data_IF_822943768664
#
_entry.id   IF_822943768664
#
_cell.length_a   1.000
_cell.length_b   1.000
_cell.length_c   1.000
_cell.angle_alpha   90.00
_cell.angle_beta   90.00
_cell.angle_gamma   90.00
#
_symmetry.space_group_name_H-M   'P 1'
#
loop_
_entity.id
_entity.type
_entity.pdbx_description
1 polymer ?
#
# COMPACT_ATOMS: atom_id res chain seq x y z
N UNK A 7 25.81 -35.95 29.72
CA UNK A 7 25.45 -36.81 30.90
C UNK A 7 23.96 -37.22 30.83
N UNK A 8 23.69 -38.51 30.91
CA UNK A 8 22.31 -38.98 30.83
C UNK A 8 21.46 -38.51 32.02
N UNK A 9 22.06 -37.90 33.03
CA UNK A 9 21.32 -37.20 34.06
C UNK A 9 20.76 -35.90 33.47
N UNK A 10 21.60 -35.17 32.77
CA UNK A 10 21.19 -33.94 32.09
C UNK A 10 20.11 -34.25 31.07
N UNK A 11 20.40 -35.14 30.14
CA UNK A 11 19.44 -35.45 29.10
C UNK A 11 18.10 -35.82 29.70
N UNK A 12 18.16 -36.48 30.84
CA UNK A 12 16.95 -36.92 31.54
C UNK A 12 16.05 -35.78 31.92
N UNK A 13 16.66 -34.74 32.47
CA UNK A 13 15.92 -33.53 32.84
C UNK A 13 15.37 -32.79 31.63
N UNK A 14 16.18 -32.68 30.58
CA UNK A 14 15.72 -32.11 29.33
C UNK A 14 14.46 -32.81 28.84
N UNK A 15 14.51 -34.13 28.86
CA UNK A 15 13.35 -34.94 28.50
C UNK A 15 12.15 -34.60 29.35
N UNK A 16 12.37 -34.41 30.63
CA UNK A 16 11.28 -34.17 31.55
C UNK A 16 10.63 -32.83 31.33
N UNK A 17 11.39 -31.79 31.04
CA UNK A 17 10.73 -30.52 30.73
C UNK A 17 9.97 -30.65 29.40
N UNK A 18 10.61 -31.20 28.39
CA UNK A 18 9.97 -31.33 27.10
C UNK A 18 8.60 -31.96 27.32
N UNK A 19 8.60 -33.11 27.97
CA UNK A 19 7.38 -33.85 28.26
C UNK A 19 6.33 -33.02 29.02
N UNK A 20 6.77 -32.31 30.04
CA UNK A 20 5.90 -31.47 30.83
C UNK A 20 5.27 -30.36 30.01
N UNK A 21 6.06 -29.62 29.24
CA UNK A 21 5.54 -28.39 28.62
C UNK A 21 4.51 -28.73 27.54
N UNK A 22 4.60 -29.95 27.04
CA UNK A 22 3.65 -30.50 26.09
C UNK A 22 2.46 -31.19 26.77
N UNK A 23 2.53 -31.32 28.09
CA UNK A 23 1.60 -32.11 28.89
C UNK A 23 1.50 -33.57 28.43
N UNK A 24 2.65 -34.24 28.32
CA UNK A 24 2.72 -35.68 28.03
C UNK A 24 3.38 -36.41 29.21
N UNK A 25 3.33 -35.84 30.41
CA UNK A 25 4.08 -36.39 31.54
C UNK A 25 3.64 -37.83 31.84
N UNK A 26 2.35 -37.99 32.16
CA UNK A 26 1.80 -39.33 32.39
C UNK A 26 1.00 -39.78 31.17
N UNK A 27 1.66 -39.78 30.00
CA UNK A 27 1.01 -40.18 28.75
C UNK A 27 1.93 -41.07 27.91
N UNK A 28 1.42 -41.56 26.76
CA UNK A 28 2.22 -42.41 25.87
C UNK A 28 3.24 -41.60 25.03
N UNK A 29 2.85 -40.40 24.59
CA UNK A 29 3.73 -39.46 23.85
C UNK A 29 4.96 -39.02 24.65
N UNK A 30 4.90 -39.09 25.98
CA UNK A 30 6.04 -38.86 26.85
C UNK A 30 6.88 -40.11 27.01
N UNK A 31 6.22 -41.27 27.01
CA UNK A 31 6.92 -42.55 27.13
C UNK A 31 7.82 -42.84 25.90
N UNK A 32 7.39 -42.43 24.71
CA UNK A 32 8.18 -42.65 23.49
C UNK A 32 9.56 -41.94 23.51
N UNK A 33 9.64 -40.87 24.29
CA UNK A 33 10.87 -40.09 24.42
C UNK A 33 11.74 -40.73 25.49
N UNK A 34 12.91 -41.20 25.09
CA UNK A 34 13.83 -41.90 25.98
C UNK A 34 15.21 -41.29 25.90
N UNK A 35 15.96 -41.39 26.97
CA UNK A 35 17.33 -40.87 26.99
C UNK A 35 18.15 -41.42 25.84
N UNK A 36 17.93 -42.68 25.50
CA UNK A 36 18.75 -43.33 24.48
C UNK A 36 18.45 -42.75 23.07
N UNK A 37 17.19 -42.34 22.84
CA UNK A 37 16.86 -41.55 21.67
C UNK A 37 17.77 -40.32 21.61
N UNK A 38 17.77 -39.53 22.67
CA UNK A 38 18.57 -38.31 22.72
C UNK A 38 20.05 -38.64 22.58
N UNK A 39 20.49 -39.78 23.09
CA UNK A 39 21.86 -40.20 22.90
C UNK A 39 22.11 -40.57 21.45
N UNK A 40 21.19 -41.31 20.85
CA UNK A 40 21.28 -41.70 19.46
C UNK A 40 21.60 -40.53 18.51
N UNK A 41 21.14 -39.31 18.83
CA UNK A 41 21.29 -38.16 17.93
C UNK A 41 22.74 -37.83 17.54
N UNK A 49 26.07 -30.96 16.98
CA UNK A 49 25.60 -31.81 18.08
C UNK A 49 24.68 -31.03 19.04
N UNK A 50 25.14 -29.91 19.57
CA UNK A 50 24.26 -29.05 20.34
C UNK A 50 23.10 -28.63 19.48
N UNK A 51 23.45 -28.17 18.29
CA UNK A 51 22.43 -27.70 17.38
C UNK A 51 21.43 -28.81 17.08
N UNK A 52 21.96 -29.97 16.73
CA UNK A 52 21.11 -31.08 16.34
C UNK A 52 20.13 -31.43 17.48
N UNK A 53 20.66 -31.43 18.70
CA UNK A 53 19.87 -31.71 19.87
C UNK A 53 18.82 -30.63 20.13
N UNK A 54 19.22 -29.37 20.10
CA UNK A 54 18.26 -28.31 20.33
C UNK A 54 17.14 -28.35 19.29
N UNK A 55 17.52 -28.59 18.04
CA UNK A 55 16.52 -28.68 16.98
C UNK A 55 15.61 -29.89 17.14
N UNK A 56 16.19 -31.03 17.52
CA UNK A 56 15.38 -32.24 17.73
C UNK A 56 14.34 -31.99 18.81
N UNK A 57 14.76 -31.30 19.87
CA UNK A 57 13.88 -30.99 20.97
C UNK A 57 12.78 -29.98 20.54
N UNK A 58 13.17 -28.93 19.83
CA UNK A 58 12.21 -27.96 19.27
C UNK A 58 11.15 -28.68 18.45
N UNK A 59 11.59 -29.62 17.61
CA UNK A 59 10.65 -30.45 16.85
C UNK A 59 9.70 -31.22 17.75
N UNK A 60 10.23 -31.84 18.79
CA UNK A 60 9.36 -32.55 19.70
C UNK A 60 8.30 -31.61 20.27
N UNK A 61 8.71 -30.42 20.70
CA UNK A 61 7.76 -29.46 21.22
C UNK A 61 6.78 -29.09 20.15
N UNK A 62 7.29 -28.94 18.92
CA UNK A 62 6.48 -28.60 17.73
C UNK A 62 5.37 -29.60 17.39
N UNK A 63 5.71 -30.89 17.47
CA UNK A 63 4.79 -31.99 17.08
C UNK A 63 5.15 -33.25 17.86
N UNK A 64 4.63 -33.37 19.08
CA UNK A 64 4.96 -34.55 19.88
C UNK A 64 4.54 -35.84 19.19
N UNK A 65 3.25 -36.03 18.90
CA UNK A 65 2.78 -37.27 18.25
C UNK A 65 3.58 -37.58 16.98
N UNK A 66 3.79 -36.57 16.16
CA UNK A 66 4.50 -36.76 14.93
C UNK A 66 5.97 -37.10 15.12
N UNK A 67 6.56 -36.63 16.20
CA UNK A 67 7.99 -36.80 16.43
C UNK A 67 8.29 -38.18 17.03
N UNK A 68 7.35 -38.73 17.78
CA UNK A 68 7.43 -40.13 18.24
C UNK A 68 7.49 -41.07 17.05
N UNK A 69 6.57 -40.89 16.09
CA UNK A 69 6.53 -41.69 14.83
C UNK A 69 7.84 -41.61 14.09
N UNK A 70 8.44 -40.43 14.05
CA UNK A 70 9.73 -40.24 13.40
C UNK A 70 10.85 -40.91 14.20
N UNK A 71 10.75 -40.84 15.52
CA UNK A 71 11.77 -41.39 16.41
C UNK A 71 11.80 -42.90 16.29
N UNK A 72 10.60 -43.47 16.35
CA UNK A 72 10.36 -44.90 16.22
C UNK A 72 10.77 -45.45 14.85
N UNK A 73 10.82 -44.58 13.84
CA UNK A 73 11.37 -44.88 12.51
C UNK A 73 12.87 -44.56 12.37
N UNK A 74 13.48 -44.09 13.43
CA UNK A 74 14.88 -43.72 13.41
C UNK A 74 15.24 -42.60 12.44
N UNK A 75 14.36 -41.62 12.28
CA UNK A 75 14.63 -40.49 11.40
C UNK A 75 14.57 -39.15 12.13
N UNK A 76 14.74 -39.20 13.44
CA UNK A 76 14.68 -37.99 14.26
C UNK A 76 15.84 -37.07 13.98
N UNK A 77 17.02 -37.65 13.87
CA UNK A 77 18.23 -36.90 13.54
C UNK A 77 18.10 -36.22 12.19
N UNK A 78 17.54 -36.93 11.21
CA UNK A 78 17.41 -36.38 9.86
C UNK A 78 16.50 -35.17 9.90
N UNK A 79 15.30 -35.37 10.46
CA UNK A 79 14.31 -34.33 10.55
C UNK A 79 14.87 -33.10 11.30
N UNK A 80 15.71 -33.34 12.31
CA UNK A 80 16.36 -32.25 13.05
C UNK A 80 17.39 -31.51 12.20
N UNK A 81 18.23 -32.23 11.47
CA UNK A 81 19.16 -31.57 10.56
C UNK A 81 18.44 -30.76 9.49
N UNK A 82 17.29 -31.24 9.09
CA UNK A 82 16.46 -30.51 8.16
C UNK A 82 16.04 -29.15 8.75
N UNK A 83 15.55 -29.14 10.00
CA UNK A 83 15.07 -27.89 10.60
C UNK A 83 16.21 -26.88 10.73
N UNK A 84 17.39 -27.33 11.14
CA UNK A 84 18.57 -26.46 11.12
C UNK A 84 18.82 -25.86 9.73
N UNK A 85 18.61 -26.66 8.67
CA UNK A 85 18.77 -26.19 7.28
C UNK A 85 17.74 -25.12 6.96
N UNK A 86 16.47 -25.40 7.21
CA UNK A 86 15.42 -24.40 6.99
C UNK A 86 15.69 -23.08 7.72
N UNK A 87 16.45 -23.12 8.80
CA UNK A 87 16.78 -21.92 9.54
C UNK A 87 18.16 -21.34 9.29
N UNK A 88 19.04 -22.13 8.68
CA UNK A 88 20.41 -21.65 8.39
C UNK A 88 20.47 -20.56 7.31
N UNK A 89 19.48 -20.56 6.42
CA UNK A 89 19.41 -19.66 5.26
C UNK A 89 19.45 -18.15 5.52
N UNK A 90 19.56 -17.35 4.43
CA UNK A 90 19.85 -15.91 4.48
C UNK A 90 18.92 -15.10 5.39
N UNK A 91 17.68 -14.88 4.94
CA UNK A 91 16.68 -14.18 5.74
C UNK A 91 15.63 -15.19 6.19
N UNK A 92 16.08 -16.39 6.55
CA UNK A 92 15.19 -17.50 6.90
C UNK A 92 14.91 -17.58 8.38
N UNK A 93 15.94 -17.28 9.16
CA UNK A 93 15.92 -17.55 10.57
C UNK A 93 14.77 -16.90 11.32
N UNK A 94 14.62 -15.59 11.22
CA UNK A 94 13.62 -14.89 12.03
C UNK A 94 12.20 -15.38 11.76
N UNK A 95 11.80 -15.44 10.49
CA UNK A 95 10.44 -15.87 10.20
C UNK A 95 10.25 -17.36 10.39
N UNK A 96 11.28 -18.15 10.10
CA UNK A 96 11.21 -19.58 10.38
C UNK A 96 10.99 -19.85 11.86
N UNK A 97 11.63 -19.04 12.68
CA UNK A 97 11.50 -19.15 14.11
C UNK A 97 10.08 -18.78 14.54
N UNK A 98 9.50 -17.80 13.86
CA UNK A 98 8.16 -17.35 14.17
C UNK A 98 7.19 -18.49 13.95
N UNK A 99 7.30 -19.12 12.79
CA UNK A 99 6.41 -20.21 12.45
C UNK A 99 6.58 -21.36 13.40
N UNK A 100 7.81 -21.60 13.82
CA UNK A 100 8.12 -22.66 14.78
C UNK A 100 7.51 -22.39 16.17
N UNK A 101 7.63 -21.16 16.63
CA UNK A 101 7.09 -20.75 17.89
C UNK A 101 5.59 -20.80 17.88
N UNK A 102 4.96 -20.45 16.76
CA UNK A 102 3.49 -20.54 16.63
C UNK A 102 3.02 -21.97 16.93
N UNK A 103 3.71 -22.93 16.34
CA UNK A 103 3.42 -24.31 16.57
C UNK A 103 3.71 -24.69 18.03
N UNK A 104 4.79 -24.19 18.60
CA UNK A 104 5.08 -24.59 19.97
C UNK A 104 4.09 -23.99 20.91
N UNK A 105 3.63 -22.76 20.66
CA UNK A 105 2.59 -22.14 21.52
C UNK A 105 1.31 -22.95 21.44
N UNK A 106 1.02 -23.48 20.27
CA UNK A 106 -0.16 -24.32 20.10
C UNK A 106 -0.10 -25.53 21.04
N UNK A 107 1.02 -26.25 21.05
CA UNK A 107 1.16 -27.47 21.85
C UNK A 107 1.44 -27.24 23.35
N UNK A 108 1.96 -26.08 23.71
CA UNK A 108 2.23 -25.76 25.12
C UNK A 108 1.53 -24.47 25.40
N UNK A 109 0.75 -24.37 26.47
CA UNK A 109 -0.03 -23.11 26.69
C UNK A 109 -0.87 -22.69 25.44
N UNK A 110 -0.94 -21.41 25.12
CA UNK A 110 -1.55 -20.96 23.87
C UNK A 110 -1.80 -19.47 23.85
N UNK A 117 2.81 -10.49 28.89
CA UNK A 117 4.24 -10.23 28.85
C UNK A 117 4.97 -11.34 28.10
N UNK A 118 5.29 -11.13 26.81
CA UNK A 118 5.85 -12.24 25.98
C UNK A 118 7.16 -12.06 25.20
N UNK A 119 7.70 -13.19 24.77
CA UNK A 119 8.97 -13.23 24.07
C UNK A 119 8.79 -13.38 22.57
N UNK A 120 9.56 -12.61 21.83
CA UNK A 120 9.47 -12.59 20.38
C UNK A 120 10.81 -13.00 19.80
N UNK A 121 10.84 -13.32 18.51
CA UNK A 121 12.08 -13.73 17.87
C UNK A 121 13.24 -12.72 17.91
N UNK A 122 12.96 -11.41 17.78
CA UNK A 122 14.09 -10.49 17.95
C UNK A 122 14.81 -10.65 19.29
N UNK A 123 14.03 -10.79 20.35
CA UNK A 123 14.55 -11.00 21.70
C UNK A 123 15.36 -12.26 21.84
N UNK A 124 14.84 -13.37 21.30
CA UNK A 124 15.59 -14.61 21.26
C UNK A 124 16.91 -14.47 20.50
N UNK A 125 16.88 -13.76 19.37
CA UNK A 125 18.09 -13.59 18.59
C UNK A 125 19.13 -12.79 19.42
N UNK A 126 18.68 -11.72 20.06
CA UNK A 126 19.54 -10.90 20.93
C UNK A 126 20.10 -11.74 22.10
N UNK A 127 19.22 -12.44 22.80
CA UNK A 127 19.63 -13.20 23.96
C UNK A 127 20.55 -14.35 23.58
N UNK A 128 20.38 -14.85 22.36
CA UNK A 128 21.17 -15.97 21.87
C UNK A 128 22.62 -15.64 21.53
N UNK A 129 22.87 -14.48 20.94
CA UNK A 129 24.22 -14.21 20.42
C UNK A 129 24.25 -13.09 19.42
N UNK A 136 24.32 -20.09 13.92
CA UNK A 136 23.27 -19.16 14.39
C UNK A 136 22.03 -19.92 14.94
N UNK A 137 21.39 -20.74 14.09
CA UNK A 137 20.16 -21.39 14.52
C UNK A 137 20.37 -22.24 15.79
N UNK A 138 21.50 -22.91 15.92
CA UNK A 138 21.71 -23.79 17.08
C UNK A 138 21.60 -23.08 18.41
N UNK A 139 22.45 -22.09 18.64
CA UNK A 139 22.32 -21.32 19.88
C UNK A 139 20.99 -20.61 20.08
N UNK A 140 20.34 -20.22 18.99
CA UNK A 140 19.02 -19.60 19.09
C UNK A 140 17.99 -20.61 19.59
N UNK A 141 18.02 -21.81 19.02
CA UNK A 141 17.11 -22.86 19.42
C UNK A 141 17.38 -23.20 20.86
N UNK A 142 18.66 -23.34 21.21
CA UNK A 142 18.96 -23.58 22.61
C UNK A 142 18.32 -22.50 23.53
N UNK A 143 18.37 -21.23 23.13
CA UNK A 143 17.71 -20.15 23.90
C UNK A 143 16.19 -20.20 23.91
N UNK A 144 15.59 -20.62 22.81
CA UNK A 144 14.19 -20.92 22.81
C UNK A 144 13.90 -21.98 23.84
N UNK A 145 14.66 -23.07 23.81
CA UNK A 145 14.43 -24.16 24.77
C UNK A 145 14.51 -23.67 26.19
N UNK A 146 15.50 -22.83 26.49
CA UNK A 146 15.61 -22.26 27.82
C UNK A 146 14.31 -21.57 28.19
N UNK A 147 13.80 -20.77 27.28
CA UNK A 147 12.57 -20.06 27.56
C UNK A 147 11.37 -20.98 27.78
N UNK A 148 11.27 -22.05 27.03
CA UNK A 148 10.22 -22.99 27.27
C UNK A 148 10.39 -23.50 28.70
N UNK A 149 11.62 -23.73 29.13
CA UNK A 149 11.88 -24.18 30.49
C UNK A 149 11.42 -23.22 31.59
N UNK A 150 11.55 -21.91 31.35
CA UNK A 150 11.05 -20.87 32.25
C UNK A 150 9.53 -20.73 32.19
N UNK A 151 8.89 -21.35 31.20
CA UNK A 151 7.45 -21.16 30.96
C UNK A 151 7.05 -19.85 30.31
N UNK A 152 7.97 -19.14 29.66
CA UNK A 152 7.61 -17.90 28.95
C UNK A 152 6.57 -18.17 27.87
N UNK A 153 5.79 -17.14 27.56
CA UNK A 153 4.85 -17.16 26.42
C UNK A 153 5.54 -16.53 25.23
N UNK A 154 5.12 -16.92 24.03
CA UNK A 154 5.69 -16.40 22.81
C UNK A 154 4.70 -15.56 22.01
N UNK A 155 5.22 -14.47 21.44
CA UNK A 155 4.44 -13.64 20.55
C UNK A 155 5.17 -13.54 19.22
N UNK A 156 4.48 -13.95 18.17
CA UNK A 156 5.11 -14.14 16.88
C UNK A 156 4.28 -13.43 15.86
N UNK A 157 4.94 -12.77 14.91
CA UNK A 157 4.19 -12.13 13.86
C UNK A 157 4.45 -12.63 12.43
N UNK A 158 3.49 -12.39 11.53
CA UNK A 158 3.72 -12.73 10.13
C UNK A 158 4.65 -11.75 9.48
N UNK A 159 5.03 -12.02 8.24
CA UNK A 159 5.88 -11.09 7.48
C UNK A 159 5.02 -10.18 6.61
N UNK A 160 5.55 -9.00 6.25
CA UNK A 160 4.79 -8.16 5.34
C UNK A 160 4.38 -8.94 4.08
N UNK A 161 5.28 -9.71 3.49
CA UNK A 161 4.92 -10.48 2.28
C UNK A 161 3.71 -11.38 2.54
N UNK A 162 3.59 -11.90 3.74
CA UNK A 162 2.50 -12.82 4.01
C UNK A 162 1.12 -12.24 3.71
N UNK A 163 0.95 -10.95 3.96
CA UNK A 163 -0.39 -10.36 3.82
C UNK A 163 -0.82 -10.21 2.37
N UNK A 164 0.14 -9.92 1.50
CA UNK A 164 -0.14 -9.90 0.09
C UNK A 164 -0.32 -11.34 -0.41
N UNK A 165 0.68 -12.18 -0.18
CA UNK A 165 0.66 -13.59 -0.59
C UNK A 165 -0.65 -14.29 -0.18
N UNK A 166 -1.24 -13.90 0.94
CA UNK A 166 -2.46 -14.52 1.42
C UNK A 166 -3.65 -14.32 0.52
N UNK A 167 -3.85 -13.09 0.09
CA UNK A 167 -5.05 -12.76 -0.63
C UNK A 167 -5.07 -13.63 -1.87
N UNK A 168 -3.90 -13.80 -2.47
CA UNK A 168 -3.79 -14.56 -3.69
C UNK A 168 -4.28 -16.02 -3.51
N UNK A 169 -4.12 -16.61 -2.33
CA UNK A 169 -4.74 -17.93 -2.05
C UNK A 169 -6.23 -17.81 -1.63
N UNK A 170 -6.55 -16.80 -0.82
CA UNK A 170 -7.92 -16.59 -0.33
C UNK A 170 -8.29 -15.10 -0.28
N UNK A 174 -8.11 -19.47 -10.35
CA UNK A 174 -6.66 -19.54 -10.25
C UNK A 174 -5.89 -19.20 -11.54
N UNK A 175 -5.96 -17.94 -11.99
CA UNK A 175 -4.95 -17.37 -12.88
C UNK A 175 -3.70 -17.10 -12.00
N UNK A 176 -2.52 -16.85 -12.61
CA UNK A 176 -1.36 -16.45 -11.79
C UNK A 176 -1.61 -15.11 -11.08
N UNK A 177 -2.08 -14.12 -11.83
CA UNK A 177 -2.56 -12.85 -11.26
C UNK A 177 -4.07 -12.84 -10.92
N UNK A 178 -4.50 -11.78 -10.25
CA UNK A 178 -5.91 -11.56 -9.94
C UNK A 178 -6.63 -10.93 -11.15
N UNK A 179 -7.73 -11.58 -11.57
CA UNK A 179 -8.52 -11.07 -12.71
C UNK A 179 -9.27 -9.81 -12.29
N UNK A 180 -9.56 -8.93 -13.23
CA UNK A 180 -10.46 -7.81 -12.99
C UNK A 180 -11.72 -8.35 -12.32
N UNK A 181 -12.25 -9.44 -12.85
CA UNK A 181 -13.39 -10.07 -12.24
C UNK A 181 -13.06 -10.45 -10.80
N UNK A 182 -11.96 -11.17 -10.58
CA UNK A 182 -11.54 -11.52 -9.20
C UNK A 182 -11.48 -10.25 -8.32
N UNK A 183 -10.84 -9.20 -8.83
CA UNK A 183 -10.66 -7.96 -8.07
C UNK A 183 -12.01 -7.46 -7.65
N UNK A 184 -12.96 -7.54 -8.58
CA UNK A 184 -14.33 -7.07 -8.33
C UNK A 184 -15.08 -7.91 -7.32
N UNK A 185 -14.82 -9.21 -7.28
CA UNK A 185 -15.45 -10.07 -6.27
C UNK A 185 -14.97 -9.68 -4.88
N UNK A 186 -13.68 -9.37 -4.78
CA UNK A 186 -13.04 -8.95 -3.52
C UNK A 186 -13.59 -7.60 -3.06
N UNK A 187 -13.77 -6.69 -3.99
CA UNK A 187 -14.31 -5.40 -3.65
C UNK A 187 -15.73 -5.60 -3.13
N UNK A 188 -16.47 -6.50 -3.74
CA UNK A 188 -17.82 -6.80 -3.28
C UNK A 188 -17.77 -7.33 -1.85
N UNK A 189 -16.94 -8.32 -1.59
CA UNK A 189 -16.81 -8.81 -0.20
C UNK A 189 -16.51 -7.68 0.79
N UNK A 190 -15.75 -6.67 0.37
CA UNK A 190 -15.45 -5.52 1.23
C UNK A 190 -16.54 -4.43 1.23
N UNK A 191 -17.61 -4.62 0.45
CA UNK A 191 -18.70 -3.64 0.36
C UNK A 191 -18.43 -2.46 -0.54
N UNK A 192 -17.62 -2.65 -1.58
CA UNK A 192 -17.20 -1.56 -2.45
C UNK A 192 -17.16 -2.01 -3.89
N UNK A 193 -16.98 -1.07 -4.80
CA UNK A 193 -17.06 -1.37 -6.22
C UNK A 193 -18.43 -1.11 -6.79
N UNK A 194 -19.39 -0.73 -5.94
CA UNK A 194 -20.77 -0.47 -6.34
C UNK A 194 -21.61 -1.69 -6.68
N UNK A 195 -21.17 -2.86 -6.22
CA UNK A 195 -21.83 -4.13 -6.52
C UNK A 195 -23.24 -4.21 -5.89
N UNK A 221 -21.69 14.66 2.84
CA UNK A 221 -22.69 15.36 2.02
C UNK A 221 -22.19 16.72 1.53
N UNK A 222 -21.27 17.33 2.27
CA UNK A 222 -20.62 18.62 1.94
C UNK A 222 -19.11 18.44 1.80
N UNK A 223 -18.72 17.79 0.70
CA UNK A 223 -17.39 17.21 0.53
C UNK A 223 -16.29 18.22 0.40
N UNK A 224 -15.24 18.02 1.20
CA UNK A 224 -13.99 18.78 1.15
C UNK A 224 -13.23 18.65 -0.18
N UNK A 225 -13.48 17.54 -0.89
CA UNK A 225 -12.91 17.24 -2.22
C UNK A 225 -14.03 16.56 -3.01
N UNK A 226 -14.17 16.82 -4.30
CA UNK A 226 -15.28 16.19 -5.06
C UNK A 226 -15.01 14.73 -5.46
N UNK A 227 -13.79 14.28 -5.20
CA UNK A 227 -13.42 12.90 -5.41
C UNK A 227 -13.92 12.09 -4.25
N UNK A 228 -14.15 12.73 -3.12
CA UNK A 228 -14.76 12.05 -2.00
C UNK A 228 -16.08 11.31 -2.31
N UNK A 229 -16.76 11.60 -3.41
CA UNK A 229 -18.05 11.01 -3.72
C UNK A 229 -17.97 9.90 -4.76
N UNK A 230 -16.85 9.82 -5.46
CA UNK A 230 -16.64 8.80 -6.47
C UNK A 230 -16.63 7.41 -5.88
N UNK A 231 -17.44 6.51 -6.42
CA UNK A 231 -17.30 5.10 -6.07
C UNK A 231 -16.71 4.29 -7.26
N UNK A 232 -15.49 3.84 -7.10
CA UNK A 232 -14.75 3.30 -8.21
C UNK A 232 -15.15 1.86 -8.53
N UNK A 233 -15.22 1.56 -9.81
CA UNK A 233 -15.31 0.19 -10.28
C UNK A 233 -13.97 -0.51 -10.13
N UNK A 234 -13.99 -1.84 -10.19
CA UNK A 234 -12.76 -2.59 -10.23
C UNK A 234 -11.87 -2.08 -11.37
N UNK A 235 -12.50 -1.84 -12.53
CA UNK A 235 -11.75 -1.36 -13.69
C UNK A 235 -11.19 0.03 -13.40
N UNK A 236 -11.98 0.87 -12.74
CA UNK A 236 -11.52 2.18 -12.34
C UNK A 236 -10.32 2.10 -11.41
N UNK A 237 -10.45 1.26 -10.40
CA UNK A 237 -9.33 1.00 -9.50
C UNK A 237 -8.06 0.71 -10.31
N UNK A 238 -8.20 -0.17 -11.29
CA UNK A 238 -7.05 -0.55 -12.07
C UNK A 238 -6.54 0.62 -12.87
N UNK A 239 -7.47 1.41 -13.41
CA UNK A 239 -7.13 2.59 -14.20
C UNK A 239 -6.35 3.61 -13.40
N UNK A 240 -6.72 3.81 -12.13
CA UNK A 240 -6.03 4.77 -11.29
C UNK A 240 -4.54 4.49 -11.19
N UNK A 241 -4.20 3.21 -11.02
CA UNK A 241 -2.82 2.83 -10.79
C UNK A 241 -2.08 2.46 -12.08
N UNK A 242 -2.70 2.72 -13.22
CA UNK A 242 -2.12 2.41 -14.51
C UNK A 242 -1.91 0.93 -14.69
N UNK A 243 -2.91 0.13 -14.32
CA UNK A 243 -2.78 -1.32 -14.37
C UNK A 243 -3.53 -1.89 -15.55
N UNK A 244 -2.86 -2.71 -16.36
CA UNK A 244 -3.47 -3.34 -17.53
C UNK A 244 -4.38 -4.52 -17.15
N UNK A 245 -5.64 -4.48 -17.64
CA UNK A 245 -6.64 -5.53 -17.39
C UNK A 245 -6.25 -6.88 -18.03
N UNK A 246 -5.46 -6.81 -19.10
CA UNK A 246 -4.97 -8.01 -19.76
C UNK A 246 -3.92 -8.69 -18.89
N UNK A 247 -3.05 -7.91 -18.26
CA UNK A 247 -2.05 -8.44 -17.32
C UNK A 247 -2.71 -8.93 -16.02
N UNK A 248 -3.72 -8.19 -15.54
CA UNK A 248 -4.32 -8.45 -14.20
C UNK A 248 -3.59 -7.81 -13.03
N UNK A 249 -4.03 -8.12 -11.81
CA UNK A 249 -3.43 -7.54 -10.61
C UNK A 249 -2.34 -8.50 -10.08
N UNK A 250 -1.08 -8.09 -10.19
CA UNK A 250 0.04 -8.79 -9.58
C UNK A 250 0.12 -8.47 -8.09
N UNK A 251 0.81 -9.31 -7.30
CA UNK A 251 1.05 -8.97 -5.90
C UNK A 251 1.58 -7.54 -5.67
N UNK A 252 2.65 -7.13 -6.34
CA UNK A 252 3.11 -5.73 -6.20
C UNK A 252 1.95 -4.75 -6.45
N UNK A 253 1.08 -5.07 -7.41
CA UNK A 253 -0.04 -4.17 -7.75
C UNK A 253 -1.08 -4.16 -6.64
N UNK A 254 -1.36 -5.35 -6.12
CA UNK A 254 -2.30 -5.46 -5.03
C UNK A 254 -1.83 -4.56 -3.93
N UNK A 255 -0.53 -4.56 -3.66
CA UNK A 255 0.01 -3.74 -2.61
C UNK A 255 -0.27 -2.28 -2.90
N UNK A 256 -0.05 -1.88 -4.14
CA UNK A 256 -0.23 -0.52 -4.58
C UNK A 256 -1.65 -0.01 -4.45
N UNK A 257 -2.63 -0.81 -4.86
CA UNK A 257 -4.03 -0.39 -4.86
C UNK A 257 -4.76 -0.60 -3.52
N UNK A 258 -4.04 -1.14 -2.55
CA UNK A 258 -4.63 -1.43 -1.27
C UNK A 258 -5.21 -0.20 -0.60
N UNK A 259 -4.45 0.90 -0.55
CA UNK A 259 -5.00 2.07 0.14
C UNK A 259 -6.34 2.57 -0.41
N UNK A 260 -6.54 2.41 -1.71
CA UNK A 260 -7.77 2.86 -2.34
C UNK A 260 -8.94 2.00 -1.90
N UNK A 261 -8.72 0.69 -1.78
CA UNK A 261 -9.76 -0.19 -1.27
C UNK A 261 -10.20 0.25 0.13
N UNK A 262 -9.23 0.59 0.97
CA UNK A 262 -9.55 1.08 2.32
C UNK A 262 -10.29 2.39 2.21
N UNK A 263 -9.73 3.34 1.50
CA UNK A 263 -10.38 4.64 1.39
C UNK A 263 -11.82 4.51 0.96
N UNK A 264 -12.05 3.68 -0.05
CA UNK A 264 -13.39 3.46 -0.60
C UNK A 264 -14.43 3.00 0.45
N UNK A 265 -13.95 2.24 1.44
CA UNK A 265 -14.80 1.77 2.54
C UNK A 265 -15.00 2.89 3.54
N UNK A 266 -13.91 3.53 3.96
CA UNK A 266 -13.99 4.61 4.96
C UNK A 266 -14.74 5.83 4.42
N UNK A 267 -14.57 6.10 3.14
CA UNK A 267 -15.29 7.16 2.44
C UNK A 267 -16.83 7.06 2.52
N UNK A 268 -17.35 5.84 2.51
CA UNK A 268 -18.78 5.62 2.42
C UNK A 268 -19.39 5.89 1.06
N UNK A 269 -18.56 6.11 0.04
CA UNK A 269 -19.05 6.43 -1.29
C UNK A 269 -19.81 5.31 -1.99
N UNK A 270 -19.82 4.09 -1.43
CA UNK A 270 -20.61 2.98 -1.96
C UNK A 270 -21.42 2.30 -0.87
N UNK B 2 -0.81 42.25 -40.45
CA UNK B 2 -0.41 40.89 -40.91
C UNK B 2 -0.60 39.85 -39.83
N UNK B 3 0.50 39.41 -39.22
CA UNK B 3 0.44 38.39 -38.18
C UNK B 3 -0.16 38.98 -36.94
N UNK B 4 0.34 40.16 -36.55
CA UNK B 4 -0.28 40.94 -35.49
C UNK B 4 -1.80 40.80 -35.51
N UNK B 5 -2.39 40.90 -36.69
CA UNK B 5 -3.83 40.83 -36.86
C UNK B 5 -4.38 39.42 -36.76
N UNK B 6 -3.73 38.43 -37.38
CA UNK B 6 -4.21 37.05 -37.28
C UNK B 6 -4.06 36.55 -35.83
N UNK B 7 -2.88 36.71 -35.28
CA UNK B 7 -2.66 36.42 -33.88
C UNK B 7 -3.79 36.99 -33.04
N UNK B 8 -4.17 38.23 -33.31
CA UNK B 8 -5.25 38.88 -32.54
C UNK B 8 -6.64 38.21 -32.69
N UNK B 9 -6.94 37.72 -33.88
CA UNK B 9 -8.19 37.01 -34.13
C UNK B 9 -8.09 35.59 -33.57
N UNK B 10 -6.98 34.90 -33.85
CA UNK B 10 -6.76 33.57 -33.33
C UNK B 10 -6.74 33.61 -31.79
N UNK B 11 -5.83 34.40 -31.24
CA UNK B 11 -5.69 34.46 -29.78
C UNK B 11 -6.94 35.03 -29.19
N UNK B 12 -7.54 35.98 -29.87
CA UNK B 12 -8.82 36.57 -29.45
C UNK B 12 -9.90 35.53 -29.29
N UNK B 13 -9.97 34.59 -30.23
CA UNK B 13 -10.94 33.49 -30.17
C UNK B 13 -10.67 32.50 -29.06
N UNK B 14 -9.40 32.16 -28.88
CA UNK B 14 -8.94 31.35 -27.74
C UNK B 14 -9.40 31.94 -26.40
N UNK B 15 -9.18 33.24 -26.24
CA UNK B 15 -9.62 33.95 -25.05
C UNK B 15 -11.12 33.88 -24.89
N UNK B 16 -11.84 33.99 -25.99
CA UNK B 16 -13.29 33.95 -25.93
C UNK B 16 -13.82 32.56 -25.50
N UNK B 17 -13.22 31.47 -25.99
CA UNK B 17 -13.68 30.13 -25.56
C UNK B 17 -13.35 29.89 -24.09
N UNK B 18 -12.17 30.34 -23.67
CA UNK B 18 -11.77 30.26 -22.26
C UNK B 18 -12.84 30.91 -21.40
N UNK B 19 -13.13 32.18 -21.69
CA UNK B 19 -14.13 32.97 -20.95
C UNK B 19 -15.49 32.29 -20.90
N UNK B 20 -15.90 31.75 -22.04
CA UNK B 20 -17.17 31.05 -22.15
C UNK B 20 -17.23 29.81 -21.29
N UNK B 21 -16.20 28.96 -21.36
CA UNK B 21 -16.25 27.65 -20.69
C UNK B 21 -16.29 27.78 -19.17
N UNK B 22 -15.73 28.90 -18.71
CA UNK B 22 -15.74 29.29 -17.31
C UNK B 22 -17.03 30.05 -16.90
N UNK B 23 -17.88 30.38 -17.88
CA UNK B 23 -19.03 31.32 -17.73
C UNK B 23 -18.61 32.67 -17.13
N UNK B 24 -17.62 33.31 -17.75
CA UNK B 24 -17.24 34.70 -17.42
C UNK B 24 -17.48 35.60 -18.65
N UNK B 25 -18.37 35.20 -19.56
CA UNK B 25 -18.53 35.84 -20.87
C UNK B 25 -19.18 37.22 -20.76
N UNK B 29 -14.43 38.93 -14.45
CA UNK B 29 -13.38 37.91 -14.65
C UNK B 29 -13.07 37.63 -16.12
N UNK B 30 -14.03 37.87 -16.99
CA UNK B 30 -13.81 37.75 -18.43
C UNK B 30 -13.26 39.05 -18.98
N UNK B 31 -13.65 40.17 -18.38
CA UNK B 31 -13.19 41.47 -18.83
C UNK B 31 -11.68 41.63 -18.64
N UNK B 32 -11.15 41.07 -17.54
CA UNK B 32 -9.74 41.20 -17.20
C UNK B 32 -8.86 40.55 -18.27
N UNK B 33 -9.42 39.55 -18.93
CA UNK B 33 -8.68 38.76 -19.90
C UNK B 33 -8.78 39.41 -21.26
N UNK B 34 -7.62 39.74 -21.83
CA UNK B 34 -7.57 40.42 -23.11
C UNK B 34 -6.49 39.82 -23.98
N UNK B 35 -6.64 40.03 -25.29
CA UNK B 35 -5.66 39.57 -26.26
C UNK B 35 -4.26 40.03 -25.89
N UNK B 36 -4.14 41.24 -25.37
CA UNK B 36 -2.83 41.82 -25.14
C UNK B 36 -2.12 41.11 -23.98
N UNK B 37 -2.90 40.64 -23.01
CA UNK B 37 -2.39 39.76 -21.96
C UNK B 37 -1.72 38.54 -22.59
N UNK B 38 -2.46 37.84 -23.43
CA UNK B 38 -1.93 36.66 -24.11
C UNK B 38 -0.73 37.03 -24.96
N UNK B 39 -0.74 38.23 -25.54
CA UNK B 39 0.41 38.67 -26.32
C UNK B 39 1.60 38.85 -25.42
N UNK B 40 1.36 39.53 -24.28
CA UNK B 40 2.41 39.80 -23.31
C UNK B 40 3.24 38.57 -22.92
N UNK B 41 2.63 37.38 -22.91
CA UNK B 41 3.31 36.16 -22.42
C UNK B 41 4.62 35.84 -23.14
N UNK B 42 4.66 36.02 -24.46
CA UNK B 42 5.91 35.74 -25.20
C UNK B 42 5.89 36.07 -26.68
N UNK B 43 7.07 36.09 -27.27
CA UNK B 43 7.21 36.23 -28.72
C UNK B 43 7.18 34.83 -29.33
N UNK B 44 6.27 34.60 -30.30
CA UNK B 44 5.93 33.24 -30.73
C UNK B 44 7.13 32.39 -31.05
N UNK B 45 8.18 33.02 -31.53
CA UNK B 45 9.40 32.31 -31.91
C UNK B 45 10.14 31.62 -30.77
N UNK B 46 9.93 32.05 -29.51
CA UNK B 46 10.75 31.56 -28.38
C UNK B 46 10.40 30.11 -28.01
N UNK B 47 11.39 29.19 -28.07
CA UNK B 47 11.07 27.79 -27.72
C UNK B 47 10.50 27.64 -26.29
N UNK B 48 9.30 27.08 -26.21
CA UNK B 48 8.60 26.93 -24.94
C UNK B 48 7.60 28.06 -24.74
N UNK B 49 7.16 28.62 -25.85
CA UNK B 49 6.12 29.66 -25.90
C UNK B 49 4.73 29.02 -26.00
N UNK B 50 4.61 27.94 -26.76
CA UNK B 50 3.37 27.17 -26.78
C UNK B 50 3.13 26.66 -25.36
N UNK B 51 4.15 26.11 -24.71
CA UNK B 51 4.00 25.60 -23.36
C UNK B 51 3.51 26.70 -22.44
N UNK B 52 4.20 27.84 -22.47
CA UNK B 52 3.91 28.92 -21.54
C UNK B 52 2.46 29.39 -21.72
N UNK B 53 2.05 29.51 -22.99
CA UNK B 53 0.70 29.89 -23.34
C UNK B 53 -0.32 28.84 -22.90
N UNK B 54 -0.03 27.57 -23.20
CA UNK B 54 -0.94 26.50 -22.83
C UNK B 54 -1.11 26.45 -21.32
N UNK B 55 -0.01 26.59 -20.59
CA UNK B 55 -0.08 26.60 -19.14
C UNK B 55 -0.83 27.81 -18.63
N UNK B 56 -0.58 28.97 -19.20
CA UNK B 56 -1.25 30.19 -18.74
C UNK B 56 -2.75 30.05 -18.91
N UNK B 57 -3.15 29.45 -20.03
CA UNK B 57 -4.55 29.23 -20.31
C UNK B 57 -5.14 28.24 -19.31
N UNK B 58 -4.43 27.12 -19.10
CA UNK B 58 -4.86 26.09 -18.16
C UNK B 58 -5.09 26.68 -16.80
N UNK B 59 -4.15 27.52 -16.37
CA UNK B 59 -4.31 28.29 -15.13
C UNK B 59 -5.60 29.11 -15.14
N UNK B 60 -5.86 29.83 -16.23
CA UNK B 60 -7.06 30.63 -16.28
C UNK B 60 -8.28 29.75 -16.09
N UNK B 61 -8.34 28.64 -16.79
CA UNK B 61 -9.46 27.73 -16.65
C UNK B 61 -9.50 27.21 -15.22
N UNK B 62 -8.33 26.91 -14.69
CA UNK B 62 -8.21 26.34 -13.36
C UNK B 62 -8.62 27.33 -12.23
N UNK B 63 -8.33 28.62 -12.40
CA UNK B 63 -8.65 29.66 -11.39
C UNK B 63 -8.85 31.02 -12.06
N UNK B 64 -10.06 31.27 -12.56
CA UNK B 64 -10.28 32.53 -13.25
C UNK B 64 -10.05 33.73 -12.34
N UNK B 65 -10.80 33.86 -11.25
CA UNK B 65 -10.63 35.01 -10.36
C UNK B 65 -9.16 35.17 -9.96
N UNK B 66 -8.54 34.07 -9.60
CA UNK B 66 -7.17 34.14 -9.12
C UNK B 66 -6.19 34.53 -10.20
N UNK B 67 -6.52 34.22 -11.45
CA UNK B 67 -5.61 34.45 -12.57
C UNK B 67 -5.71 35.88 -13.09
N UNK B 68 -6.88 36.49 -12.95
CA UNK B 68 -7.02 37.93 -13.19
C UNK B 68 -6.16 38.73 -12.24
N UNK B 69 -6.22 38.40 -10.94
CA UNK B 69 -5.40 39.04 -9.90
C UNK B 69 -3.94 38.94 -10.23
N UNK B 70 -3.53 37.80 -10.75
CA UNK B 70 -2.15 37.58 -11.14
C UNK B 70 -1.80 38.39 -12.39
N UNK B 71 -2.77 38.49 -13.31
CA UNK B 71 -2.57 39.16 -14.58
C UNK B 71 -2.39 40.64 -14.33
N UNK B 72 -3.26 41.18 -13.50
CA UNK B 72 -3.16 42.58 -13.06
C UNK B 72 -1.79 42.89 -12.40
N UNK B 73 -1.29 41.93 -11.65
CA UNK B 73 -0.03 42.10 -10.96
C UNK B 73 1.13 41.88 -11.90
N UNK B 74 0.84 41.62 -13.16
CA UNK B 74 1.86 41.29 -14.12
C UNK B 74 2.74 40.09 -13.76
N UNK B 75 2.15 39.04 -13.19
CA UNK B 75 2.88 37.84 -12.84
C UNK B 75 2.30 36.61 -13.53
N UNK B 76 1.54 36.80 -14.61
CA UNK B 76 0.88 35.67 -15.27
C UNK B 76 1.87 34.73 -15.89
N UNK B 77 2.88 35.31 -16.54
CA UNK B 77 3.94 34.53 -17.15
C UNK B 77 4.71 33.73 -16.11
N UNK B 78 4.98 34.33 -14.97
CA UNK B 78 5.75 33.64 -13.93
C UNK B 78 4.93 32.48 -13.41
N UNK B 79 3.67 32.74 -13.03
CA UNK B 79 2.79 31.68 -12.53
C UNK B 79 2.61 30.53 -13.52
N UNK B 80 2.59 30.84 -14.81
CA UNK B 80 2.56 29.83 -15.85
C UNK B 80 3.85 29.02 -15.91
N UNK B 81 5.00 29.67 -15.85
CA UNK B 81 6.26 28.92 -15.80
C UNK B 81 6.37 28.03 -14.57
N UNK B 82 5.79 28.48 -13.46
CA UNK B 82 5.70 27.71 -12.21
C UNK B 82 4.90 26.41 -12.48
N UNK B 83 3.75 26.51 -13.12
CA UNK B 83 2.93 25.30 -13.35
C UNK B 83 3.69 24.28 -14.19
N UNK B 84 4.32 24.75 -15.27
CA UNK B 84 5.14 23.87 -16.10
C UNK B 84 6.19 23.16 -15.24
N UNK B 85 6.76 23.89 -14.29
CA UNK B 85 7.74 23.31 -13.37
C UNK B 85 7.11 22.23 -12.52
N UNK B 86 6.01 22.55 -11.83
CA UNK B 86 5.40 21.56 -10.98
C UNK B 86 5.19 20.25 -11.74
N UNK B 87 4.81 20.35 -13.02
CA UNK B 87 4.44 19.19 -13.84
C UNK B 87 5.67 18.56 -14.49
N UNK B 88 6.74 19.35 -14.64
CA UNK B 88 7.98 18.85 -15.22
C UNK B 88 8.69 17.93 -14.24
N UNK B 89 8.38 18.07 -12.94
CA UNK B 89 8.94 17.24 -11.88
C UNK B 89 8.93 15.73 -12.16
N UNK B 90 9.64 14.97 -11.30
CA UNK B 90 9.93 13.53 -11.54
C UNK B 90 8.73 12.64 -11.91
N UNK B 91 7.87 12.32 -10.93
CA UNK B 91 6.65 11.57 -11.19
C UNK B 91 5.42 12.47 -10.97
N UNK B 92 5.53 13.73 -11.42
CA UNK B 92 4.55 14.76 -11.11
C UNK B 92 3.42 14.88 -12.12
N UNK B 93 3.73 14.63 -13.37
CA UNK B 93 2.84 14.99 -14.45
C UNK B 93 1.44 14.37 -14.37
N UNK B 94 1.37 13.06 -14.29
CA UNK B 94 0.07 12.37 -14.37
C UNK B 94 -0.86 12.81 -13.24
N UNK B 95 -0.38 12.79 -12.00
CA UNK B 95 -1.25 13.21 -10.91
C UNK B 95 -1.50 14.68 -10.88
N UNK B 96 -0.51 15.47 -11.26
CA UNK B 96 -0.70 16.92 -11.37
C UNK B 96 -1.76 17.27 -12.38
N UNK B 97 -1.80 16.54 -13.47
CA UNK B 97 -2.79 16.79 -14.52
C UNK B 97 -4.19 16.45 -14.01
N UNK B 98 -4.29 15.37 -13.22
CA UNK B 98 -5.58 14.95 -12.70
C UNK B 98 -6.16 16.04 -11.82
N UNK B 99 -5.33 16.54 -10.92
CA UNK B 99 -5.74 17.59 -10.03
C UNK B 99 -6.14 18.82 -10.80
N UNK B 100 -5.41 19.13 -11.87
CA UNK B 100 -5.63 20.32 -12.70
C UNK B 100 -6.95 20.20 -13.45
N UNK B 101 -7.24 19.03 -14.00
CA UNK B 101 -8.52 18.80 -14.65
C UNK B 101 -9.71 18.76 -13.71
N UNK B 102 -9.54 18.26 -12.50
CA UNK B 102 -10.58 18.32 -11.48
C UNK B 102 -11.02 19.76 -11.27
N UNK B 103 -10.05 20.66 -11.14
CA UNK B 103 -10.31 22.07 -10.98
C UNK B 103 -10.99 22.62 -12.23
N UNK B 104 -10.53 22.19 -13.39
CA UNK B 104 -11.11 22.73 -14.59
C UNK B 104 -12.53 22.25 -14.71
N UNK B 105 -12.82 21.02 -14.26
CA UNK B 105 -14.21 20.49 -14.13
C UNK B 105 -15.03 21.31 -13.17
N UNK B 106 -14.42 21.65 -12.04
CA UNK B 106 -15.11 22.45 -11.08
C UNK B 106 -15.57 23.73 -11.75
N UNK B 107 -14.66 24.44 -12.41
CA UNK B 107 -15.02 25.73 -13.00
C UNK B 107 -15.75 25.64 -14.35
N UNK B 108 -15.61 24.52 -15.06
CA UNK B 108 -16.30 24.28 -16.34
C UNK B 108 -17.82 24.19 -16.09
N UNK B 109 -18.24 23.83 -14.88
CA UNK B 109 -19.66 23.77 -14.57
C UNK B 109 -19.83 23.41 -13.09
N UNK B 116 -22.63 9.46 -22.14
CA UNK B 116 -21.77 10.35 -22.93
C UNK B 116 -20.32 10.19 -22.47
N UNK B 117 -19.41 10.11 -23.45
CA UNK B 117 -17.99 9.86 -23.18
C UNK B 117 -17.16 11.15 -23.17
N UNK B 118 -16.14 11.16 -22.32
CA UNK B 118 -15.40 12.36 -22.04
C UNK B 118 -13.92 12.04 -22.10
N UNK B 119 -13.11 13.08 -22.02
CA UNK B 119 -11.67 12.95 -22.11
C UNK B 119 -11.05 12.94 -20.73
N UNK B 120 -10.10 12.05 -20.52
CA UNK B 120 -9.44 11.84 -19.24
C UNK B 120 -7.95 12.07 -19.42
N UNK B 121 -7.19 12.21 -18.32
CA UNK B 121 -5.75 12.42 -18.38
C UNK B 121 -4.95 11.36 -19.10
N UNK B 122 -5.31 10.07 -18.93
CA UNK B 122 -4.54 9.10 -19.70
C UNK B 122 -4.60 9.37 -21.20
N UNK B 123 -5.79 9.70 -21.69
CA UNK B 123 -6.00 10.04 -23.10
C UNK B 123 -5.19 11.23 -23.54
N UNK B 124 -5.23 12.30 -22.75
CA UNK B 124 -4.42 13.46 -23.04
C UNK B 124 -2.92 13.11 -23.08
N UNK B 125 -2.46 12.27 -22.15
CA UNK B 125 -1.06 11.85 -22.10
C UNK B 125 -0.65 10.99 -23.28
N UNK B 126 -1.56 10.14 -23.73
CA UNK B 126 -1.41 9.39 -24.97
C UNK B 126 -1.32 10.34 -26.14
N UNK B 127 -2.33 11.20 -26.30
CA UNK B 127 -2.50 11.97 -27.52
C UNK B 127 -1.37 12.92 -27.77
N UNK B 128 -0.77 13.46 -26.72
CA UNK B 128 0.52 14.16 -26.86
C UNK B 128 1.62 13.11 -26.75
N UNK B 129 2.87 13.47 -26.97
CA UNK B 129 3.91 12.43 -26.92
C UNK B 129 3.78 11.27 -27.94
N UNK B 130 4.86 10.47 -27.99
CA UNK B 130 5.24 9.67 -29.17
C UNK B 130 5.44 8.20 -28.84
N UNK B 131 5.21 7.34 -29.83
CA UNK B 131 5.54 5.91 -29.72
C UNK B 131 5.22 5.28 -28.35
N UNK B 132 3.94 5.36 -27.96
CA UNK B 132 3.47 4.81 -26.69
C UNK B 132 3.91 5.50 -25.39
N UNK B 133 4.72 6.56 -25.46
CA UNK B 133 5.21 7.25 -24.26
C UNK B 133 4.25 8.37 -23.82
N UNK B 134 4.21 8.72 -22.54
CA UNK B 134 3.34 9.83 -22.18
C UNK B 134 3.92 11.13 -22.66
N UNK B 135 3.06 12.10 -22.95
CA UNK B 135 3.52 13.39 -23.42
C UNK B 135 4.20 14.13 -22.28
N UNK B 136 4.95 15.19 -22.62
CA UNK B 136 5.67 16.01 -21.63
C UNK B 136 4.77 17.24 -21.36
N UNK B 137 5.00 18.02 -20.27
CA UNK B 137 3.90 18.96 -19.90
C UNK B 137 3.37 19.93 -20.96
N UNK B 138 4.26 20.61 -21.70
CA UNK B 138 3.83 21.61 -22.67
C UNK B 138 2.86 21.05 -23.69
N UNK B 139 3.34 20.06 -24.44
CA UNK B 139 2.44 19.49 -25.42
C UNK B 139 1.17 18.88 -24.82
N UNK B 140 1.24 18.37 -23.59
CA UNK B 140 0.09 17.80 -22.93
C UNK B 140 -0.95 18.87 -22.64
N UNK B 141 -0.47 19.97 -22.08
CA UNK B 141 -1.34 21.09 -21.84
C UNK B 141 -1.89 21.66 -23.15
N UNK B 142 -1.07 21.80 -24.17
CA UNK B 142 -1.59 22.22 -25.48
C UNK B 142 -2.71 21.29 -25.92
N UNK B 143 -2.49 20.01 -25.75
CA UNK B 143 -3.48 19.06 -26.14
C UNK B 143 -4.74 19.31 -25.33
N UNK B 144 -4.59 19.64 -24.06
CA UNK B 144 -5.75 20.00 -23.25
C UNK B 144 -6.43 21.20 -23.88
N UNK B 145 -5.68 22.25 -24.14
CA UNK B 145 -6.29 23.45 -24.73
C UNK B 145 -7.06 23.17 -25.98
N UNK B 146 -6.44 22.40 -26.88
CA UNK B 146 -7.05 22.10 -28.16
C UNK B 146 -8.39 21.42 -27.87
N UNK B 147 -8.44 20.51 -26.89
CA UNK B 147 -9.72 19.90 -26.49
C UNK B 147 -10.74 20.86 -25.91
N UNK B 148 -10.31 21.79 -25.09
CA UNK B 148 -11.22 22.82 -24.62
C UNK B 148 -11.80 23.57 -25.82
N UNK B 149 -10.96 23.86 -26.81
CA UNK B 149 -11.41 24.54 -28.02
C UNK B 149 -12.46 23.77 -28.82
N UNK B 150 -12.33 22.46 -28.86
CA UNK B 150 -13.32 21.59 -29.47
C UNK B 150 -14.58 21.35 -28.60
N UNK B 151 -14.60 21.90 -27.39
CA UNK B 151 -15.71 21.73 -26.50
C UNK B 151 -15.85 20.34 -25.89
N UNK B 152 -14.79 19.52 -25.86
CA UNK B 152 -14.85 18.22 -25.15
C UNK B 152 -15.13 18.42 -23.67
N UNK B 153 -15.78 17.43 -23.06
CA UNK B 153 -15.99 17.38 -21.62
C UNK B 153 -14.85 16.56 -21.00
N UNK B 154 -14.54 16.83 -19.74
CA UNK B 154 -13.46 16.13 -19.06
C UNK B 154 -13.94 15.28 -17.91
N UNK B 155 -13.32 14.12 -17.76
CA UNK B 155 -13.54 13.22 -16.66
C UNK B 155 -12.18 12.96 -16.06
N UNK B 156 -12.08 12.96 -14.74
CA UNK B 156 -10.85 12.56 -14.09
C UNK B 156 -11.16 11.56 -12.99
N UNK B 157 -10.32 10.54 -12.86
CA UNK B 157 -10.31 9.63 -11.69
C UNK B 157 -9.40 10.27 -10.68
N UNK B 158 -9.51 9.85 -9.40
CA UNK B 158 -8.60 10.42 -8.43
C UNK B 158 -7.21 9.86 -8.61
N UNK B 159 -6.24 10.45 -7.93
CA UNK B 159 -4.84 10.06 -8.03
C UNK B 159 -4.44 9.13 -6.90
N UNK B 160 -3.39 8.32 -7.10
CA UNK B 160 -2.98 7.43 -6.01
C UNK B 160 -2.79 8.17 -4.67
N UNK B 161 -2.10 9.30 -4.66
CA UNK B 161 -1.88 9.98 -3.37
C UNK B 161 -3.22 10.33 -2.75
N UNK B 162 -4.24 10.59 -3.56
CA UNK B 162 -5.53 11.01 -3.00
C UNK B 162 -6.07 10.02 -1.96
N UNK B 163 -5.83 8.75 -2.17
CA UNK B 163 -6.42 7.76 -1.31
C UNK B 163 -5.76 7.67 0.04
N UNK B 164 -4.45 7.88 0.11
CA UNK B 164 -3.79 7.98 1.43
C UNK B 164 -4.10 9.34 2.07
N UNK B 165 -3.93 10.43 1.32
CA UNK B 165 -4.26 11.77 1.85
C UNK B 165 -5.60 11.81 2.54
N UNK B 166 -6.55 11.10 1.96
CA UNK B 166 -7.93 11.17 2.41
C UNK B 166 -8.10 10.71 3.84
N UNK B 167 -7.44 9.62 4.23
CA UNK B 167 -7.49 9.15 5.63
C UNK B 167 -6.83 10.12 6.65
N UNK B 168 -5.74 10.76 6.28
CA UNK B 168 -5.12 11.80 7.13
C UNK B 168 -5.98 13.03 7.30
N UNK B 169 -6.68 13.44 6.26
CA UNK B 169 -7.63 14.54 6.40
C UNK B 169 -8.90 14.20 7.17
N UNK B 170 -9.36 12.96 7.07
CA UNK B 170 -10.64 12.58 7.63
C UNK B 170 -10.52 12.26 9.12
N UNK B 171 -9.54 11.46 9.51
CA UNK B 171 -9.36 11.11 10.92
C UNK B 171 -8.91 12.34 11.71
N UNK B 172 -9.62 12.60 12.81
CA UNK B 172 -9.40 13.80 13.62
C UNK B 172 -8.29 13.61 14.66
N UNK B 173 -7.12 14.18 14.39
CA UNK B 173 -5.97 14.07 15.29
C UNK B 173 -5.06 15.29 15.28
N UNK B 174 -4.55 15.63 16.46
CA UNK B 174 -3.58 16.72 16.63
C UNK B 174 -2.13 16.40 16.13
N UNK B 175 -1.79 15.12 16.06
CA UNK B 175 -0.49 14.71 15.55
C UNK B 175 -0.48 14.86 14.02
N UNK B 176 0.70 15.13 13.41
CA UNK B 176 0.81 15.02 11.94
C UNK B 176 0.75 13.61 11.40
N UNK B 177 1.34 12.67 12.13
CA UNK B 177 1.13 11.25 11.87
C UNK B 177 -0.11 10.65 12.57
N UNK B 178 -0.47 9.43 12.16
CA UNK B 178 -1.56 8.71 12.77
C UNK B 178 -1.06 8.05 14.08
N UNK B 179 -1.76 8.32 15.17
CA UNK B 179 -1.47 7.72 16.46
C UNK B 179 -1.84 6.24 16.46
N UNK B 180 -1.16 5.44 17.28
CA UNK B 180 -1.56 4.05 17.50
C UNK B 180 -3.03 4.03 17.85
N UNK B 181 -3.45 4.95 18.71
CA UNK B 181 -4.87 5.07 19.04
C UNK B 181 -5.69 5.36 17.79
N UNK B 182 -5.32 6.38 17.03
CA UNK B 182 -6.01 6.64 15.76
C UNK B 182 -6.07 5.37 14.90
N UNK B 183 -4.94 4.70 14.72
CA UNK B 183 -4.88 3.52 13.87
C UNK B 183 -5.90 2.52 14.32
N UNK B 184 -5.99 2.36 15.63
CA UNK B 184 -6.91 1.39 16.25
C UNK B 184 -8.39 1.77 16.09
N UNK B 185 -8.71 3.07 16.12
CA UNK B 185 -10.08 3.51 15.85
C UNK B 185 -10.49 3.16 14.42
N UNK B 186 -9.57 3.34 13.47
CA UNK B 186 -9.79 3.04 12.07
C UNK B 186 -9.96 1.55 11.84
N UNK B 187 -9.15 0.74 12.53
CA UNK B 187 -9.26 -0.69 12.39
C UNK B 187 -10.62 -1.11 12.90
N UNK B 188 -11.09 -0.47 13.96
CA UNK B 188 -12.42 -0.75 14.47
C UNK B 188 -13.47 -0.46 13.42
N UNK B 189 -13.47 0.76 12.87
CA UNK B 189 -14.41 1.07 11.79
C UNK B 189 -14.41 0.02 10.68
N UNK B 190 -13.25 -0.59 10.38
CA UNK B 190 -13.17 -1.65 9.35
C UNK B 190 -13.48 -3.06 9.88
N UNK B 191 -13.78 -3.21 11.18
CA UNK B 191 -14.07 -4.52 11.79
C UNK B 191 -12.84 -5.36 12.11
N UNK B 192 -11.76 -4.69 12.50
CA UNK B 192 -10.48 -5.33 12.72
C UNK B 192 -9.86 -4.81 14.02
N UNK B 193 -8.92 -5.57 14.59
CA UNK B 193 -8.31 -5.18 15.86
C UNK B 193 -9.29 -5.19 17.02
N UNK B 227 -1.08 -20.19 9.92
CA UNK B 227 -0.95 -18.73 9.99
C UNK B 227 -2.29 -17.97 9.85
N UNK B 228 -3.00 -18.26 8.77
CA UNK B 228 -4.17 -17.48 8.28
C UNK B 228 -4.97 -16.76 9.39
N UNK B 229 -5.45 -17.55 10.35
CA UNK B 229 -6.50 -17.12 11.31
C UNK B 229 -6.11 -16.22 12.52
N UNK B 230 -4.89 -15.70 12.61
CA UNK B 230 -4.55 -14.72 13.70
C UNK B 230 -5.22 -13.32 13.50
N UNK B 231 -5.71 -12.72 14.58
CA UNK B 231 -6.22 -11.33 14.49
C UNK B 231 -5.24 -10.30 15.17
N UNK B 232 -4.70 -9.38 14.38
CA UNK B 232 -3.71 -8.44 14.86
C UNK B 232 -4.30 -7.23 15.56
N UNK B 233 -3.64 -6.81 16.63
CA UNK B 233 -3.85 -5.49 17.23
C UNK B 233 -3.28 -4.37 16.35
N UNK B 234 -3.71 -3.15 16.62
CA UNK B 234 -3.08 -2.01 16.00
C UNK B 234 -1.59 -2.05 16.25
N UNK B 235 -1.20 -2.37 17.47
CA UNK B 235 0.21 -2.42 17.81
C UNK B 235 0.90 -3.51 17.01
N UNK B 236 0.23 -4.66 16.90
CA UNK B 236 0.77 -5.77 16.12
C UNK B 236 0.99 -5.36 14.68
N UNK B 237 -0.02 -4.72 14.11
CA UNK B 237 0.09 -4.19 12.77
C UNK B 237 1.36 -3.35 12.66
N UNK B 238 1.57 -2.46 13.61
CA UNK B 238 2.75 -1.63 13.55
C UNK B 238 4.01 -2.44 13.68
N UNK B 239 3.97 -3.43 14.55
CA UNK B 239 5.11 -4.31 14.78
C UNK B 239 5.53 -5.03 13.51
N UNK B 240 4.56 -5.49 12.72
CA UNK B 240 4.87 -6.21 11.51
C UNK B 240 5.75 -5.39 10.57
N UNK B 241 5.41 -4.11 10.42
CA UNK B 241 6.07 -3.23 9.43
C UNK B 241 7.21 -2.43 10.04
N UNK B 242 7.60 -2.84 11.24
CA UNK B 242 8.75 -2.25 11.90
C UNK B 242 8.50 -0.80 12.21
N UNK B 243 7.28 -0.49 12.68
CA UNK B 243 6.87 0.89 12.91
C UNK B 243 6.90 1.20 14.40
N UNK B 244 7.60 2.29 14.76
CA UNK B 244 7.64 2.77 16.15
C UNK B 244 6.34 3.50 16.49
N UNK B 245 5.74 3.09 17.61
CA UNK B 245 4.50 3.68 18.12
C UNK B 245 4.68 5.14 18.54
N UNK B 246 5.91 5.50 18.88
CA UNK B 246 6.22 6.88 19.22
C UNK B 246 6.19 7.71 17.94
N UNK B 247 6.76 7.16 16.87
CA UNK B 247 6.79 7.81 15.56
C UNK B 247 5.43 7.78 14.84
N UNK B 248 4.57 6.84 15.18
CA UNK B 248 3.24 6.81 14.61
C UNK B 248 3.24 6.39 13.15
N UNK B 249 2.07 6.40 12.50
CA UNK B 249 1.95 5.96 11.12
C UNK B 249 2.00 7.17 10.19
N UNK B 250 3.08 7.26 9.42
CA UNK B 250 3.22 8.25 8.34
C UNK B 250 2.42 7.82 7.12
N UNK B 251 2.16 8.74 6.18
CA UNK B 251 1.50 8.38 4.95
C UNK B 251 2.17 7.21 4.22
N UNK B 252 3.48 7.26 4.01
CA UNK B 252 4.18 6.12 3.43
C UNK B 252 3.83 4.85 4.21
N UNK B 253 3.74 4.96 5.53
CA UNK B 253 3.50 3.78 6.36
C UNK B 253 2.09 3.27 6.21
N UNK B 254 1.15 4.20 6.19
CA UNK B 254 -0.21 3.83 5.94
C UNK B 254 -0.30 3.03 4.67
N UNK B 255 0.41 3.46 3.65
CA UNK B 255 0.40 2.76 2.37
C UNK B 255 0.93 1.37 2.59
N UNK B 256 2.02 1.25 3.33
CA UNK B 256 2.68 -0.03 3.58
C UNK B 256 1.81 -1.05 4.31
N UNK B 257 1.11 -0.60 5.35
CA UNK B 257 0.31 -1.52 6.16
C UNK B 257 -1.09 -1.72 5.62
N UNK B 258 -1.42 -1.07 4.50
CA UNK B 258 -2.72 -1.20 3.93
C UNK B 258 -3.10 -2.65 3.59
N UNK B 259 -2.18 -3.42 2.99
CA UNK B 259 -2.54 -4.78 2.61
C UNK B 259 -2.95 -5.68 3.79
N UNK B 260 -2.36 -5.42 4.94
CA UNK B 260 -2.66 -6.20 6.09
C UNK B 260 -4.05 -5.85 6.58
N UNK B 261 -4.42 -4.58 6.55
CA UNK B 261 -5.78 -4.22 6.92
C UNK B 261 -6.79 -4.95 6.01
N UNK B 262 -6.50 -5.02 4.72
CA UNK B 262 -7.38 -5.74 3.79
C UNK B 262 -7.38 -7.22 4.15
N UNK B 263 -6.22 -7.82 4.24
CA UNK B 263 -6.16 -9.25 4.57
C UNK B 263 -6.95 -9.58 5.81
N UNK B 264 -6.77 -8.77 6.85
CA UNK B 264 -7.46 -8.95 8.11
C UNK B 264 -9.00 -8.97 7.95
N UNK B 265 -9.50 -8.21 6.99
CA UNK B 265 -10.92 -8.12 6.70
C UNK B 265 -11.36 -9.35 5.92
N UNK B 266 -10.63 -9.68 4.87
CA UNK B 266 -10.98 -10.83 4.05
C UNK B 266 -10.85 -12.14 4.81
N UNK B 267 -9.82 -12.21 5.65
CA UNK B 267 -9.57 -13.36 6.52
C UNK B 267 -10.76 -13.73 7.40
N UNK B 268 -11.54 -12.74 7.85
CA UNK B 268 -12.64 -12.96 8.80
C UNK B 268 -12.17 -13.19 10.24
N UNK B 269 -10.86 -13.08 10.49
CA UNK B 269 -10.25 -13.43 11.78
C UNK B 269 -10.72 -12.58 12.94
N UNK B 270 -11.58 -11.59 12.70
CA UNK B 270 -11.76 -10.57 13.70
C UNK B 270 -13.15 -9.93 13.57
#
# INVERSE_FOLDING_TARGET
SGQGALDRVALGGLLNTLAARVHCTSGPCGKCLSVDDLLALGRPEEPGHLARLSAAAALYLSDPEGTCEDIRAGRWASRADHLLALLEGPKALAPGLSRLLQRIQAQTTGQPSAGEACVDPPQLLREAGVAGAPGSPGPVLATLLEHVGRGSCFHTLPTPQYFVDFVFQQSHGNTPNISVAELAALMQRLGVGGVTETHSDHHHQEKRVNRQGPTPLTAPNSSSDTWDTVCLSARDVMAVYGLSEQTGVTPEAWAQLSPALLQQQLSGACSPQPSHPAQNQLSQAEK
SGQGALDRVALGGLLNTLAARVHCTSGPCGKCLSVDDLLALGRPEEPGHLARLSAAAALYLSDPEGTCEDIRAGRWASRADHLLALLEGPKALAPGLSRLLQRIQAQTTGQPSAGEACVDPPQLLREAGVAGAPGSPGPVLATLLEHVGRGSCFHTLPTPQYFVDFVFQQSHGNTPNISVAELAALMQRLGVGGVTETHSDHHHQEKRVNRQGPTPLTAPNSSSDTWDTVCLSARDVMAVYGLSEQTGVTPEAWAQLSPALLQQQLSGACSPQPSHPAQNQLSQAEK
#
